data_IF_563456731969
#
_entry.id   IF_563456731969
#
_cell.length_a   1.000
_cell.length_b   1.000
_cell.length_c   1.000
_cell.angle_alpha   90.00
_cell.angle_beta   90.00
_cell.angle_gamma   90.00
#
_symmetry.space_group_name_H-M   'P 1'
#
loop_
_entity.id
_entity.type
_entity.pdbx_description
1 polymer ?
#
# COMPACT_ATOMS: atom_id res chain seq x y z
N UNK A 1 3.43 21.39 41.29
CA UNK A 1 2.69 20.68 40.17
C UNK A 1 3.59 20.08 39.18
N UNK A 2 2.65 19.36 38.16
CA UNK A 2 3.14 18.92 37.31
C UNK A 2 3.92 19.34 36.30
N UNK A 3 4.90 18.74 35.47
CA UNK A 3 5.48 18.60 34.03
C UNK A 3 4.88 18.00 33.42
N UNK A 4 4.10 18.77 32.51
CA UNK A 4 3.11 18.41 31.08
C UNK A 4 4.31 18.63 29.75
N UNK A 5 4.58 17.47 29.21
CA UNK A 5 4.96 18.63 28.06
C UNK A 5 3.66 17.83 26.85
N UNK A 6 3.17 18.94 26.31
CA UNK A 6 2.09 18.24 24.91
C UNK A 6 2.98 17.91 24.51
N UNK A 7 3.02 16.86 24.11
CA UNK A 7 3.27 16.27 22.91
C UNK A 7 2.46 14.74 22.09
N UNK A 8 1.79 15.73 21.84
CA UNK A 8 0.41 15.22 21.07
C UNK A 8 0.71 13.91 20.07
N UNK A 9 0.22 12.84 19.81
CA UNK A 9 0.92 11.75 19.08
C UNK A 9 0.84 12.14 17.85
N UNK A 10 2.27 11.89 17.57
CA UNK A 10 2.15 12.37 15.84
C UNK A 10 1.69 11.26 15.59
N UNK A 11 0.26 11.26 14.52
CA UNK A 11 -0.49 10.88 13.67
C UNK A 11 0.47 9.56 13.13
N UNK A 12 -0.13 8.60 14.08
CA UNK A 12 -0.40 7.09 14.09
C UNK A 12 -0.75 6.86 12.60
N UNK A 13 0.26 6.55 11.43
CA UNK A 13 -0.26 6.01 10.36
C UNK A 13 -1.66 4.52 10.78
N UNK A 14 -2.89 5.04 10.60
CA UNK A 14 -3.45 4.32 11.01
C UNK A 14 -3.85 3.23 9.45
N UNK A 15 -4.08 1.96 10.17
CA UNK A 15 -4.62 0.87 8.80
C UNK A 15 -5.94 1.69 8.37
N UNK A 16 -6.19 1.45 6.99
CA UNK A 16 -8.13 1.82 6.24
C UNK A 16 -8.75 0.69 7.58
N UNK A 17 -9.74 1.19 8.12
CA UNK A 17 -10.87 0.32 9.19
C UNK A 17 -11.87 -0.21 8.26
N UNK A 18 -11.96 -0.30 6.44
CA UNK A 18 -12.43 -0.70 5.52
C UNK A 18 -11.87 -1.95 5.57
N UNK A 19 -12.45 -2.96 4.74
CA UNK A 19 -11.86 -4.56 3.51
C UNK A 19 -12.08 -3.99 2.56
N UNK A 20 -10.81 -4.23 1.96
CA UNK A 20 -10.49 -3.82 0.30
C UNK A 20 -11.83 -4.33 -0.66
N UNK A 21 -11.87 -4.37 -1.62
CA UNK A 21 -13.12 -4.46 -2.62
C UNK A 21 -12.23 -6.06 -2.56
N UNK A 22 -13.72 -7.19 -2.21
CA UNK A 22 -13.41 -8.04 -2.60
C UNK A 22 -13.49 -8.75 -3.71
N UNK A 23 -13.02 -7.99 -4.89
CA UNK A 23 -12.76 -8.82 -6.46
C UNK A 23 -11.49 -8.40 -6.19
N UNK A 24 -11.19 -9.20 -7.59
CA UNK A 24 -9.75 -8.71 -8.07
C UNK A 24 -9.95 -7.92 -9.17
N UNK A 25 -9.77 -7.00 -9.82
CA UNK A 25 -9.27 -6.28 -10.57
C UNK A 25 -8.83 -6.72 -11.83
N UNK A 26 -9.31 -6.74 -12.96
CA UNK A 26 -8.84 -7.12 -14.70
C UNK A 26 -6.97 -6.87 -14.03
N UNK A 27 -6.46 -7.13 -14.62
CA UNK A 27 -5.06 -6.84 -15.29
C UNK A 27 -5.30 -6.07 -16.58
N UNK A 28 -5.32 -5.27 -16.52
CA UNK A 28 -5.82 -3.50 -17.16
C UNK A 28 -4.57 -3.51 -17.41
N UNK A 29 -3.97 -3.54 -18.81
CA UNK A 29 -2.46 -3.72 -19.02
C UNK A 29 -1.76 -2.25 -19.44
N UNK A 30 -2.02 -1.01 -18.91
CA UNK A 30 -1.81 0.19 -18.93
C UNK A 30 -1.42 0.90 -17.50
N UNK A 31 -1.11 0.08 -16.55
CA UNK A 31 -0.32 0.44 -15.34
C UNK A 31 0.76 -0.23 -15.55
N UNK A 32 1.78 1.01 -16.19
CA UNK A 32 3.29 1.25 -16.59
C UNK A 32 4.15 -0.38 -16.45
N UNK A 33 4.66 -0.74 -17.19
CA UNK A 33 5.53 -1.45 -17.96
C UNK A 33 6.76 -1.48 -17.12
N UNK A 34 6.93 -0.32 -16.30
CA UNK A 34 7.77 -0.14 -15.77
C UNK A 34 7.68 0.15 -14.16
N UNK A 35 7.58 -0.45 -13.50
CA UNK A 35 6.78 -0.16 -11.54
C UNK A 35 7.76 1.29 -10.76
N UNK A 36 7.76 2.13 -11.23
CA UNK A 36 8.73 3.47 -11.43
C UNK A 36 7.98 3.88 -9.62
N UNK A 37 8.89 4.24 -8.91
CA UNK A 37 8.69 4.98 -7.63
C UNK A 37 7.87 6.15 -7.80
N UNK A 38 7.61 6.70 -8.70
CA UNK A 38 7.11 7.92 -8.91
C UNK A 38 5.60 7.40 -9.41
N UNK A 39 4.91 6.54 -9.95
CA UNK A 39 4.30 6.24 -10.05
C UNK A 39 3.14 5.42 -9.05
N UNK A 40 3.79 4.63 -8.27
CA UNK A 40 3.28 4.10 -7.23
C UNK A 40 2.98 5.51 -5.80
N UNK A 41 3.57 6.27 -5.69
CA UNK A 41 3.02 7.49 -5.08
C UNK A 41 2.16 8.11 -4.98
N UNK A 42 1.27 8.37 -6.48
CA UNK A 42 0.10 8.49 -6.89
C UNK A 42 -1.09 7.70 -6.07
N UNK A 43 -0.71 6.18 -5.99
CA UNK A 43 -1.66 5.29 -4.66
C UNK A 43 -1.14 5.68 -3.11
N UNK A 44 -0.07 6.26 -2.71
CA UNK A 44 -0.13 6.56 -1.66
C UNK A 44 -1.72 7.27 -0.69
N UNK A 45 -2.15 6.34 0.20
CA UNK A 45 -2.98 6.26 1.09
C UNK A 45 -4.45 5.82 0.15
N UNK A 46 -4.36 4.84 -0.74
CA UNK A 46 -5.42 4.34 -1.69
C UNK A 46 -5.26 2.87 -1.49
N UNK A 47 -6.50 2.02 -1.28
CA UNK A 47 -6.52 0.75 -1.88
C UNK A 47 -5.63 -0.01 -3.47
N UNK A 48 -5.09 -0.48 -3.22
CA UNK A 48 -4.05 -0.60 -4.24
C UNK A 48 -3.57 -2.38 -4.38
N UNK A 49 -4.28 -2.64 -5.87
CA UNK A 49 -4.17 -4.19 -5.82
C UNK A 49 -2.73 -4.50 -6.41
N UNK A 50 -1.82 -5.17 -5.94
CA UNK A 50 -0.63 -5.35 -6.73
C UNK A 50 -0.99 -7.16 -7.21
N UNK A 51 0.07 -6.94 -7.94
CA UNK A 51 0.26 -8.24 -9.24
C UNK A 51 1.93 -8.48 -8.48
N UNK A 52 2.43 -9.47 -8.14
CA UNK A 52 3.39 -9.87 -7.80
C UNK A 52 4.32 -10.35 -9.06
N UNK A 53 5.35 -10.69 -9.99
CA UNK A 53 6.01 -11.59 -10.76
C UNK A 53 5.74 -12.47 -10.41
N UNK A 54 5.86 -13.29 -8.72
CA UNK A 54 5.96 -14.90 -8.82
C UNK A 54 4.79 -15.15 -7.25
N UNK A 55 3.42 -14.94 -7.55
CA UNK A 55 3.27 -15.44 -6.65
C UNK A 55 1.21 -14.63 -7.09
N UNK A 56 0.50 -15.07 -5.82
CA UNK A 56 -1.05 -14.56 -6.35
C UNK A 56 -0.92 -12.79 -5.73
N UNK A 57 -1.73 -11.99 -6.68
CA UNK A 57 -2.27 -10.74 -6.40
C UNK A 57 -2.34 -10.75 -4.70
N UNK A 58 -1.97 -9.01 -4.35
CA UNK A 58 -2.41 -9.20 -2.99
C UNK A 58 -3.20 -7.54 -2.89
N UNK A 59 -4.40 -7.07 -1.98
CA UNK A 59 -4.38 -5.76 -1.63
C UNK A 59 -3.31 -5.16 -0.71
N UNK A 60 -2.87 -4.21 -1.22
CA UNK A 60 -1.97 -3.52 -0.15
C UNK A 60 -2.05 -1.87 -0.37
N UNK A 61 -2.11 -1.19 0.85
CA UNK A 61 -2.43 0.12 1.59
C UNK A 61 -0.85 0.72 1.65
N UNK A 62 -0.45 1.59 0.55
CA UNK A 62 0.97 2.34 0.62
C UNK A 62 0.62 3.31 1.80
N UNK A 63 1.75 3.58 2.36
CA UNK A 63 1.72 4.97 3.12
C UNK A 63 3.00 5.54 3.21
N UNK A 64 3.52 4.56 2.40
CA UNK A 64 5.33 5.30 2.34
C UNK A 64 5.91 4.58 1.35
N UNK A 65 6.50 5.51 0.29
CA UNK A 65 7.31 5.04 -0.90
C UNK A 65 8.81 5.72 -0.71
N UNK A 66 9.21 4.57 -1.18
CA UNK A 66 11.17 4.71 -1.22
C UNK A 66 11.48 4.59 -2.46
N UNK A 67 12.68 4.34 -2.39
CA UNK A 67 13.44 4.33 -3.89
C UNK A 67 13.19 3.18 -4.61
N UNK A 68 13.14 2.22 -3.77
CA UNK A 68 12.97 0.78 -4.45
C UNK A 68 12.54 -0.04 -3.74
N UNK A 69 11.13 0.55 -2.40
CA UNK A 69 10.07 -0.36 -1.86
C UNK A 69 9.13 0.68 -1.13
N UNK A 70 8.13 0.34 -1.35
CA UNK A 70 6.70 0.44 -0.62
C UNK A 70 6.65 0.03 0.68
N UNK A 71 6.26 0.72 1.38
CA UNK A 71 5.65 0.22 3.20
C UNK A 71 4.24 0.72 3.07
N UNK A 72 4.20 0.15 3.67
CA UNK A 72 2.22 -0.01 4.10
C UNK A 72 1.39 -0.83 4.62
N UNK A 73 0.17 -1.17 4.20
CA UNK A 73 -0.83 -2.29 5.29
C UNK A 73 -1.03 -3.09 4.20
N UNK A 74 -0.58 -4.83 4.27
CA UNK A 74 -1.09 -5.49 3.57
C UNK A 74 -2.62 -6.32 4.08
N UNK A 75 -3.09 -6.64 2.93
CA UNK A 75 -4.65 -7.29 3.39
C UNK A 75 -4.13 -8.77 3.35
N UNK A 76 -4.64 -9.32 4.76
CA UNK A 76 -4.31 -11.33 4.58
C UNK A 76 -5.34 -11.53 4.66
N UNK A 77 -6.73 -10.96 4.37
CA UNK A 77 -8.42 -11.93 4.25
C UNK A 77 -9.02 -11.39 5.53
N UNK A 78 -8.41 -10.87 6.28
CA UNK A 78 -9.36 -10.80 7.95
C UNK A 78 -8.78 -8.87 8.67
N UNK A 79 -7.43 -8.82 8.09
CA UNK A 79 -7.09 -7.66 8.64
C UNK A 79 -5.83 -6.94 7.70
N UNK A 80 -5.65 -5.72 8.06
CA UNK A 80 -4.59 -5.09 7.35
C UNK A 80 -3.34 -5.33 8.64
N UNK A 81 -2.33 -5.39 7.71
CA UNK A 81 -0.95 -5.73 8.50
C UNK A 81 0.61 -4.83 7.97
N UNK A 82 1.15 -4.34 8.63
CA UNK A 82 1.77 -3.36 8.65
C UNK A 82 3.00 -4.59 7.83
N UNK A 83 3.59 -4.25 6.52
CA UNK A 83 4.60 -4.83 5.55
C UNK A 83 5.07 -3.32 4.73
N UNK A 84 6.49 -4.50 3.85
CA UNK A 84 7.28 -3.58 3.30
C UNK A 84 6.79 -4.43 1.72
N UNK A 85 6.96 -3.92 0.64
CA UNK A 85 7.32 -4.72 -0.66
C UNK A 85 8.45 -4.20 -1.09
N UNK A 86 9.40 -4.79 -1.90
CA UNK A 86 10.17 -4.05 -2.78
C UNK A 86 9.63 -3.49 -4.51
N UNK A 87 9.59 -3.03 -5.10
CA UNK A 87 9.18 -2.62 -6.01
C UNK A 87 9.33 -3.41 -7.46
N UNK A 88 10.72 -4.19 -6.92
CA UNK A 88 11.15 -5.02 -8.30
C UNK A 88 10.13 -6.81 -8.37
N UNK A 89 9.81 -6.71 -7.23
CA UNK A 89 8.87 -7.63 -6.71
C UNK A 89 7.41 -7.51 -7.67
N UNK A 90 7.03 -6.15 -7.93
CA UNK A 90 5.52 -6.14 -8.45
C UNK A 90 5.69 -6.05 -9.80
N UNK A 91 4.70 -6.58 -10.36
CA UNK A 91 4.52 -6.98 -11.84
C UNK A 91 3.60 -5.22 -13.07
N UNK A 92 2.50 -5.47 -11.51
CA UNK A 92 1.98 -4.25 -12.08
C UNK A 92 0.90 -4.29 -11.17
N UNK A 93 0.38 -2.80 -10.81
CA UNK A 93 -0.19 -2.16 -9.53
C UNK A 93 -1.80 -1.25 -10.13
N UNK A 94 -2.67 -1.70 -9.40
CA UNK A 94 -3.89 -1.04 -10.10
C UNK A 94 -4.84 -0.33 -8.59
N UNK A 95 -4.85 1.09 -8.64
CA UNK A 95 -4.77 1.57 -7.47
C UNK A 95 -6.24 2.45 -7.18
N UNK A 96 -7.44 2.04 -6.44
CA UNK A 96 -8.92 2.57 -6.51
C UNK A 96 -8.92 3.26 -5.67
N UNK A 97 -9.81 4.57 -6.09
CA UNK A 97 -10.37 5.74 -5.62
C UNK A 97 -11.49 5.36 -4.72
#
# INVERSE_FOLDING_TARGET
MAFMPPFGPQGQLQPPSSPPPQFTPAQTGASALAVDPGAIFGCLFRNTFIWTVRGPGFWFYPVFVGRTSVAGFRWNGFFWTYSGLDLRTIRSFSCFF
#
